data_IF_857728721561
#
_entry.id   IF_857728721561
#
_cell.length_a   1.000
_cell.length_b   1.000
_cell.length_c   1.000
_cell.angle_alpha   90.00
_cell.angle_beta   90.00
_cell.angle_gamma   90.00
#
_symmetry.space_group_name_H-M   'P 1'
#
loop_
_entity.id
_entity.type
_entity.pdbx_description
1 polymer ?
#
# COMPACT_ATOMS: atom_id res chain seq x y z
N UNK A 1 3.25 -6.24 44.10
CA UNK A 1 3.15 -7.34 43.02
C UNK A 1 2.14 -6.79 41.67
N UNK A 2 3.15 -6.56 40.82
CA UNK A 2 1.93 -5.70 40.02
C UNK A 2 2.20 -7.64 39.17
N UNK A 3 0.45 -7.89 38.71
CA UNK A 3 -0.15 -9.15 38.23
C UNK A 3 0.64 -9.13 36.53
N UNK A 4 1.56 -9.72 36.44
CA UNK A 4 1.61 -10.11 35.26
C UNK A 4 0.55 -10.48 34.07
N UNK A 5 0.45 -9.92 32.71
CA UNK A 5 -0.63 -10.39 32.43
C UNK A 5 -0.92 -12.11 31.45
N UNK A 6 -1.63 -12.30 31.64
CA UNK A 6 -2.00 -14.21 30.75
C UNK A 6 -1.67 -13.85 29.60
N UNK A 7 -0.65 -14.76 29.23
CA UNK A 7 -0.81 -14.97 27.54
C UNK A 7 -2.06 -15.08 26.86
N UNK A 8 -3.29 -15.77 27.23
CA UNK A 8 -4.69 -15.34 26.54
C UNK A 8 -4.93 -14.13 26.45
N UNK A 9 -5.16 -13.44 26.93
CA UNK A 9 -4.96 -11.79 26.83
C UNK A 9 -4.35 -10.77 26.02
N UNK A 10 -2.67 -11.57 26.47
CA UNK A 10 -1.89 -10.86 25.13
C UNK A 10 -1.89 -11.26 23.84
N UNK A 11 -2.24 -12.57 23.53
CA UNK A 11 -2.91 -13.23 22.56
C UNK A 11 -3.55 -12.46 21.93
N UNK A 12 -4.74 -12.28 22.47
CA UNK A 12 -5.92 -11.04 21.72
C UNK A 12 -5.82 -10.09 21.72
N UNK A 13 -4.75 -9.41 22.35
CA UNK A 13 -4.39 -7.87 22.23
C UNK A 13 -3.53 -8.19 20.92
N UNK A 14 -2.53 -8.48 20.70
CA UNK A 14 -1.48 -9.47 19.37
C UNK A 14 -2.85 -9.41 18.27
N UNK A 15 -3.92 -10.34 18.14
CA UNK A 15 -4.96 -10.42 17.02
C UNK A 15 -5.25 -9.54 17.15
N UNK A 16 -6.22 -8.84 17.65
CA UNK A 16 -7.12 -8.06 17.44
C UNK A 16 -6.90 -6.36 17.12
N UNK A 17 -5.53 -5.94 18.06
CA UNK A 17 -4.95 -4.65 17.45
C UNK A 17 -3.75 -4.38 17.28
N UNK A 18 -3.02 -5.86 16.54
CA UNK A 18 -1.43 -5.75 15.99
C UNK A 18 -0.57 -5.46 17.22
N UNK A 19 -0.88 -5.31 18.73
CA UNK A 19 -0.35 -4.87 19.81
C UNK A 19 1.12 -6.12 19.59
N UNK A 20 2.00 -5.50 19.95
CA UNK A 20 3.40 -6.48 20.41
C UNK A 20 3.26 -6.80 21.98
N UNK A 21 3.15 -8.62 22.40
CA UNK A 21 3.16 -8.53 23.71
C UNK A 21 4.59 -8.39 24.52
N UNK A 22 5.64 -8.17 23.92
CA UNK A 22 6.82 -7.47 24.64
C UNK A 22 6.85 -6.50 24.76
N UNK A 23 6.52 -5.41 23.91
CA UNK A 23 6.15 -4.23 24.61
C UNK A 23 5.50 -3.55 25.45
N UNK A 24 4.13 -4.96 25.28
CA UNK A 24 3.28 -4.59 26.04
C UNK A 24 3.55 -4.47 27.99
N UNK A 25 4.45 -6.37 27.95
CA UNK A 25 4.85 -6.53 29.29
C UNK A 25 6.54 -5.05 29.68
N UNK A 26 7.25 -5.09 28.26
CA UNK A 26 8.20 -4.46 28.88
C UNK A 26 8.35 -3.00 28.98
N UNK A 27 7.48 -2.34 28.34
CA UNK A 27 7.82 -0.74 26.95
C UNK A 27 8.95 -0.70 26.18
N UNK A 28 9.64 -1.84 26.04
CA UNK A 28 10.63 -1.92 24.74
C UNK A 28 10.12 -2.34 23.55
N UNK A 29 11.21 -2.06 22.59
CA UNK A 29 10.86 -2.28 20.44
C UNK A 29 9.93 -1.47 20.31
N UNK A 30 9.33 -2.18 19.56
CA UNK A 30 8.03 -2.17 18.53
C UNK A 30 6.58 -2.07 18.94
N UNK A 31 6.13 -0.75 19.32
CA UNK A 31 4.90 -1.26 19.77
C UNK A 31 3.29 -2.23 19.18
N UNK A 32 3.83 -2.11 17.72
CA UNK A 32 2.93 -2.82 16.96
C UNK A 32 4.22 -4.32 16.18
N UNK A 33 3.11 -5.56 15.85
CA UNK A 33 4.09 -6.10 15.35
C UNK A 33 3.84 -6.07 13.48
N UNK A 34 4.53 -6.58 12.73
CA UNK A 34 5.14 -6.54 11.35
C UNK A 34 3.81 -6.44 11.17
N UNK A 35 3.44 -5.93 9.63
CA UNK A 35 2.05 -5.89 9.16
C UNK A 35 2.56 -7.22 8.11
N UNK A 36 3.56 -7.90 7.60
CA UNK A 36 3.58 -8.99 7.66
C UNK A 36 3.15 -10.35 8.38
N UNK A 37 3.46 -10.08 9.84
CA UNK A 37 2.87 -10.99 11.16
C UNK A 37 1.26 -10.49 11.09
N UNK A 38 0.82 -9.68 11.55
CA UNK A 38 -0.56 -8.78 11.18
C UNK A 38 -1.40 -10.20 9.77
N UNK A 39 -1.16 -9.74 8.54
CA UNK A 39 -1.47 -10.69 7.55
C UNK A 39 -1.20 -12.09 7.80
N UNK A 40 0.04 -12.76 8.66
CA UNK A 40 0.34 -14.01 8.75
C UNK A 40 -1.02 -14.68 10.23
N UNK A 41 -1.30 -13.78 10.95
CA UNK A 41 -2.55 -13.88 11.84
C UNK A 41 -3.59 -13.99 11.22
N UNK A 42 -3.89 -13.01 10.69
CA UNK A 42 -5.08 -12.96 10.46
C UNK A 42 -5.58 -14.18 9.02
N UNK A 43 -4.53 -14.70 8.67
CA UNK A 43 -4.70 -16.30 7.44
C UNK A 43 -4.84 -17.35 8.06
N UNK A 44 -3.80 -17.23 9.48
CA UNK A 44 -4.09 -18.71 10.62
C UNK A 44 -5.74 -18.32 11.23
N UNK A 45 -6.31 -17.06 11.31
CA UNK A 45 -7.61 -17.36 12.41
C UNK A 45 -8.50 -16.90 11.69
N UNK A 46 -8.89 -17.07 10.45
CA UNK A 46 -9.53 -16.98 9.51
C UNK A 46 -9.34 -18.04 8.51
N UNK A 47 -8.80 -18.87 8.33
CA UNK A 47 -8.34 -19.58 7.09
C UNK A 47 -8.31 -19.05 5.94
N UNK A 48 -7.26 -19.57 4.79
CA UNK A 48 -7.03 -18.95 3.51
C UNK A 48 -7.70 -18.54 2.90
N UNK A 49 -8.73 -19.47 2.89
CA UNK A 49 -9.98 -19.35 1.73
C UNK A 49 -10.83 -17.56 2.31
N UNK A 50 -11.60 -17.58 2.94
CA UNK A 50 -11.91 -16.80 3.93
C UNK A 50 -11.29 -15.28 3.55
N UNK A 51 -10.03 -15.18 4.07
CA UNK A 51 -9.19 -14.19 4.20
C UNK A 51 -8.82 -13.99 2.94
N UNK A 52 -8.29 -14.82 1.65
CA UNK A 52 -8.14 -14.43 -0.05
C UNK A 52 -9.47 -13.90 -0.45
N UNK A 53 -10.54 -14.57 -0.30
CA UNK A 53 -11.92 -13.41 -0.75
C UNK A 53 -11.86 -12.31 -0.16
N UNK A 54 -11.85 -11.98 1.07
CA UNK A 54 -11.88 -10.57 2.02
C UNK A 54 -10.87 -9.54 1.17
N UNK A 55 -9.23 -10.53 1.55
CA UNK A 55 -8.14 -9.07 0.46
C UNK A 55 -8.87 -9.01 -1.17
N UNK A 56 -9.25 -9.56 -1.63
CA UNK A 56 -9.45 -9.85 -3.10
C UNK A 56 -10.91 -8.64 -3.43
N UNK A 57 -11.63 -8.96 -2.59
CA UNK A 57 -12.29 -7.26 -2.28
C UNK A 57 -12.02 -6.07 -2.88
N UNK A 58 -11.44 -6.39 -1.66
CA UNK A 58 -10.62 -5.31 -1.26
C UNK A 58 -9.89 -4.76 -2.17
N UNK A 59 -9.19 -5.24 -2.66
CA UNK A 59 -8.20 -4.86 -4.11
C UNK A 59 -9.41 -4.61 -5.61
N UNK A 60 -10.36 -5.00 -5.22
CA UNK A 60 -11.56 -4.33 -6.43
C UNK A 60 -11.97 -3.32 -6.27
N UNK A 61 -11.95 -2.52 -4.71
CA UNK A 61 -12.81 -1.72 -4.50
C UNK A 61 -11.86 -0.21 -4.77
N UNK A 62 -12.53 0.71 -5.52
CA UNK A 62 -12.48 1.50 -6.17
C UNK A 62 -11.31 2.45 -4.50
N UNK A 63 -12.33 2.54 -3.25
CA UNK A 63 -11.70 3.31 -2.51
C UNK A 63 -10.23 3.14 -2.02
N UNK A 64 -10.11 1.46 -2.72
CA UNK A 64 -8.42 1.40 -1.73
C UNK A 64 -8.16 0.97 -2.83
N UNK A 65 -7.98 1.85 -4.20
CA UNK A 65 -7.37 1.83 -5.28
C UNK A 65 -5.66 2.26 -4.92
N UNK A 66 -5.53 3.50 -3.90
CA UNK A 66 -4.14 3.63 -3.91
C UNK A 66 -3.59 2.40 -3.26
N UNK A 67 -4.22 1.60 -2.58
CA UNK A 67 -3.36 0.42 -1.87
C UNK A 67 -3.08 -0.49 -2.52
N UNK A 68 -3.91 -0.63 -3.98
CA UNK A 68 -3.74 -1.88 -4.86
C UNK A 68 -3.14 -1.40 -6.15
N UNK A 69 -2.77 0.01 -6.16
CA UNK A 69 -1.66 0.36 -7.27
C UNK A 69 -0.44 0.38 -6.40
N UNK A 70 -0.11 0.43 -5.04
CA UNK A 70 0.69 0.18 -4.86
C UNK A 70 1.62 -1.18 -5.11
N UNK A 71 1.05 -2.04 -4.61
CA UNK A 71 1.03 -3.31 -4.88
C UNK A 71 1.08 -3.92 -6.00
N UNK A 72 0.83 -3.19 -6.96
CA UNK A 72 0.54 -3.34 -8.43
C UNK A 72 2.43 -2.88 -8.82
N UNK A 73 2.78 -1.86 -8.26
CA UNK A 73 3.80 -1.52 -8.87
C UNK A 73 5.17 -2.13 -8.67
N UNK A 74 4.75 -2.98 -6.84
CA UNK A 74 5.80 -3.56 -6.55
C UNK A 74 5.85 -5.34 -7.15
N UNK A 75 4.51 -5.74 -7.65
CA UNK A 75 4.78 -6.84 -8.49
C UNK A 75 4.89 -6.56 -10.19
N UNK A 76 4.78 -5.41 -10.51
CA UNK A 76 5.12 -5.12 -12.17
C UNK A 76 7.00 -4.84 -11.72
N UNK A 77 7.31 -4.15 -10.64
CA UNK A 77 8.70 -4.52 -10.16
C UNK A 77 9.69 -5.78 -10.29
N UNK A 78 8.86 -7.07 -9.86
CA UNK A 78 9.03 -7.84 -9.33
C UNK A 78 9.34 -8.94 -10.95
N UNK A 79 7.82 -9.01 -11.77
CA UNK A 79 7.55 -9.91 -12.34
C UNK A 79 7.72 -9.84 -14.16
N UNK A 80 8.49 -8.39 -14.16
CA UNK A 80 8.49 -8.14 -15.48
C UNK A 80 10.45 -7.69 -15.70
N UNK A 81 11.09 -7.76 -14.80
CA UNK A 81 12.30 -7.05 -14.85
C UNK A 81 13.78 -8.04 -14.64
N UNK A 82 14.44 -8.31 -15.30
CA UNK A 82 15.37 -9.37 -16.20
C UNK A 82 15.93 -8.54 -16.62
N UNK A 83 15.00 -7.35 -17.42
CA UNK A 83 15.57 -6.76 -18.96
C UNK A 83 15.47 -5.23 -19.13
N UNK A 84 14.79 -5.03 -17.84
CA UNK A 84 15.16 -3.36 -18.16
C UNK A 84 15.26 -2.19 -16.37
N UNK A 85 16.07 -2.18 -15.83
CA UNK A 85 16.18 -2.10 -14.40
C UNK A 85 15.94 -0.27 -14.32
N UNK A 86 16.47 0.11 -15.85
CA UNK A 86 16.16 1.91 -15.78
C UNK A 86 14.91 2.46 -15.99
N UNK A 87 13.66 1.47 -16.42
CA UNK A 87 12.49 1.93 -16.31
C UNK A 87 12.18 2.07 -15.02
N UNK A 88 12.21 1.08 -14.02
CA UNK A 88 11.73 0.73 -12.73
C UNK A 88 11.94 2.14 -12.09
N UNK A 89 13.53 2.36 -12.15
CA UNK A 89 14.36 3.42 -11.34
C UNK A 89 13.30 5.09 -12.01
N UNK A 90 12.99 4.95 -12.84
CA UNK A 90 12.06 6.20 -13.20
C UNK A 90 10.55 6.47 -12.69
N UNK A 91 10.03 4.93 -12.87
CA UNK A 91 8.97 4.60 -12.48
C UNK A 91 9.14 4.52 -11.10
N UNK A 92 9.49 4.27 -10.32
CA UNK A 92 10.06 4.62 -8.81
C UNK A 92 9.82 6.16 -7.98
N UNK A 93 11.04 6.66 -9.08
CA UNK A 93 11.18 8.07 -9.33
C UNK A 93 10.53 8.88 -9.18
N UNK A 94 9.08 8.81 -9.92
CA UNK A 94 8.48 9.73 -10.09
C UNK A 94 7.10 9.44 -9.14
N UNK A 95 7.22 8.05 -8.71
CA UNK A 95 6.21 7.85 -7.43
C UNK A 95 6.58 8.45 -6.51
N UNK A 96 7.76 8.19 -5.95
CA UNK A 96 8.38 8.50 -4.73
C UNK A 96 8.13 9.99 -4.88
N UNK A 97 8.53 10.97 -6.08
CA UNK A 97 8.45 12.68 -6.35
C UNK A 97 7.22 12.87 -5.81
N UNK A 98 5.93 12.47 -6.24
CA UNK A 98 4.70 12.50 -5.99
C UNK A 98 3.77 12.41 -4.70
N UNK A 99 4.62 11.46 -4.42
CA UNK A 99 4.31 11.16 -2.51
C UNK A 99 4.67 12.00 -1.37
N UNK A 100 6.19 12.27 -1.61
CA UNK A 100 6.47 13.10 -0.54
C UNK A 100 6.87 14.48 -1.04
N UNK A 101 6.55 14.98 -2.52
CA UNK A 101 6.62 16.16 -2.62
C UNK A 101 5.03 17.32 -2.34
N UNK A 102 5.52 18.12 -2.09
CA UNK A 102 4.88 19.42 -2.02
C UNK A 102 3.51 19.92 -3.15
N UNK A 103 2.92 20.52 -2.67
CA UNK A 103 1.64 20.49 -4.21
C UNK A 103 2.35 21.24 -5.16
N UNK A 104 3.53 21.86 -5.64
CA UNK A 104 4.25 22.83 -6.10
C UNK A 104 4.95 22.06 -6.81
N UNK A 105 5.81 20.50 -6.54
CA UNK A 105 6.48 19.48 -7.23
C UNK A 105 5.55 18.64 -7.54
N UNK A 106 4.27 18.33 -6.94
CA UNK A 106 3.47 18.34 -7.87
C UNK A 106 2.73 18.09 -9.67
N UNK A 107 2.24 19.72 -8.94
CA UNK A 107 2.14 20.75 -10.29
C UNK A 107 3.29 20.26 -11.39
N UNK A 108 4.43 20.48 -10.72
CA UNK A 108 5.72 20.51 -11.47
C UNK A 108 5.74 18.97 -12.42
N UNK A 109 5.80 17.90 -11.38
CA UNK A 109 5.98 17.00 -11.86
C UNK A 109 4.82 16.62 -13.31
N UNK A 110 3.57 16.74 -13.06
CA UNK A 110 2.61 16.77 -14.15
C UNK A 110 3.20 17.21 -15.29
N UNK A 111 3.46 19.04 -15.51
CA UNK A 111 4.03 19.53 -16.19
C UNK A 111 5.17 18.83 -17.04
N UNK A 112 6.09 18.36 -16.03
CA UNK A 112 7.19 17.19 -17.04
C UNK A 112 7.45 16.10 -17.57
N UNK A 113 5.60 15.62 -17.19
CA UNK A 113 5.35 14.60 -18.10
C UNK A 113 4.54 14.68 -18.99
N UNK A 114 3.81 15.97 -18.88
CA UNK A 114 2.99 15.96 -20.69
C UNK A 114 3.85 16.78 -21.62
N UNK A 115 4.83 16.90 -20.70
CA UNK A 115 5.99 17.46 -22.20
C UNK A 115 6.77 16.27 -22.59
N UNK A 116 7.07 15.34 -22.15
CA UNK A 116 7.38 14.21 -22.40
C UNK A 116 6.72 13.24 -23.30
N UNK A 117 5.50 13.07 -22.52
CA UNK A 117 4.34 11.96 -23.12
C UNK A 117 3.12 12.63 -23.49
N UNK A 118 2.99 13.92 -24.45
CA UNK A 118 1.84 15.06 -25.49
C UNK A 118 0.92 13.68 -25.93
N UNK A 119 0.98 12.69 -26.17
CA UNK A 119 -0.23 12.11 -26.27
C UNK A 119 -0.97 11.54 -24.75
N UNK A 120 -0.42 11.01 -23.43
CA UNK A 120 -1.00 10.75 -22.71
C UNK A 120 -2.23 12.15 -22.46
N UNK A 121 -1.57 13.54 -22.49
CA UNK A 121 -2.08 14.71 -21.82
C UNK A 121 -3.37 14.86 -22.43
N UNK A 122 -3.20 14.80 -24.01
CA UNK A 122 -4.58 14.70 -25.18
C UNK A 122 -5.28 14.22 -24.78
N UNK A 123 -5.08 12.23 -24.34
CA UNK A 123 -5.81 11.12 -24.24
C UNK A 123 -6.54 11.58 -23.09
N UNK A 124 -5.63 12.39 -21.59
CA UNK A 124 -6.86 12.87 -20.33
C UNK A 124 -7.98 14.03 -21.21
N UNK A 125 -7.36 14.91 -21.62
CA UNK A 125 -8.15 15.89 -22.11
C UNK A 125 -9.55 15.78 -22.87
N UNK A 126 -8.97 14.78 -23.52
CA UNK A 126 -10.74 14.37 -24.63
C UNK A 126 -11.20 13.24 -23.92
N UNK A 127 -11.15 12.71 -22.67
CA UNK A 127 -11.76 12.38 -21.52
C UNK A 127 -12.56 13.05 -20.83
N UNK A 128 -11.74 14.04 -20.27
CA UNK A 128 -12.70 15.07 -19.36
C UNK A 128 -13.63 15.53 -20.63
N UNK A 129 -13.96 16.15 -21.19
CA UNK A 129 -14.40 16.93 -21.95
C UNK A 129 -15.49 16.06 -22.23
N UNK A 130 -15.88 14.56 -22.32
CA UNK A 130 -16.97 13.87 -22.72
C UNK A 130 -17.78 13.46 -21.58
N UNK A 131 -17.03 13.77 -20.01
CA UNK A 131 -17.67 13.73 -19.04
C UNK A 131 -18.41 15.00 -18.59
N UNK A 132 -17.78 16.51 -18.79
CA UNK A 132 -18.90 16.85 -18.58
C UNK A 132 -19.97 17.54 -19.73
N UNK A 133 -20.40 16.36 -20.60
CA UNK A 133 -21.60 16.70 -21.78
C UNK A 133 -22.78 15.47 -21.45
N UNK A 134 -22.40 15.01 -20.40
CA UNK A 134 -23.30 14.15 -20.20
C UNK A 134 -23.87 14.54 -18.55
#
# INVERSE_FOLDING_TARGET
NLLEPSNAFLATLKEQFAANPDWIITGKGEMFISPQEYIINGVKLLGPQRFSEGLTSILRDPSFSEFYSQIRLDEMVKENLDQDQDLIAYLQHIVNLWRQGDERTRIWLIVQLERAFPEVGEKIRKGRKNNDSN
#
